data_IF_029076196174
#
_entry.id   IF_029076196174
#
_cell.length_a   1.000
_cell.length_b   1.000
_cell.length_c   1.000
_cell.angle_alpha   90.00
_cell.angle_beta   90.00
_cell.angle_gamma   90.00
#
_symmetry.space_group_name_H-M   'P 1'
#
loop_
_entity.id
_entity.type
_entity.pdbx_description
1 polymer ?
#
# COMPACT_ATOMS: atom_id res chain seq x y z
N UNK A 1 2.43 2.62 -16.75
CA UNK A 1 2.67 1.74 -15.79
C UNK A 1 2.22 2.31 -14.65
N UNK A 2 1.43 1.95 -14.30
CA UNK A 2 0.95 2.64 -12.76
C UNK A 2 -0.12 1.72 -12.39
N UNK A 3 0.59 0.61 -11.41
CA UNK A 3 0.11 -0.15 -10.36
C UNK A 3 -0.91 0.69 -9.36
N UNK A 4 -0.84 0.27 -8.22
CA UNK A 4 -1.34 1.11 -7.05
C UNK A 4 -1.23 2.35 -6.55
N UNK A 5 0.02 2.84 -7.03
CA UNK A 5 0.34 4.25 -6.59
C UNK A 5 0.01 5.38 -7.68
N UNK A 6 -0.49 4.94 -9.13
CA UNK A 6 -1.57 5.73 -9.61
C UNK A 6 -2.60 5.64 -9.01
N UNK A 7 -3.39 4.69 -9.08
CA UNK A 7 -5.00 4.43 -8.49
C UNK A 7 -4.85 5.78 -7.15
N UNK A 8 -3.50 5.66 -6.55
CA UNK A 8 -3.91 6.81 -5.10
C UNK A 8 -3.49 8.26 -5.62
N UNK A 9 -2.65 8.50 -6.91
CA UNK A 9 -2.64 9.70 -7.29
C UNK A 9 -3.87 10.04 -7.78
N UNK A 10 -5.12 9.59 -8.73
CA UNK A 10 -6.18 9.56 -9.10
C UNK A 10 -6.93 9.61 -7.94
N UNK A 11 -7.23 9.25 -6.67
CA UNK A 11 -7.80 9.63 -5.67
C UNK A 11 -8.07 10.85 -5.04
N UNK A 12 -6.72 11.46 -4.83
CA UNK A 12 -6.74 13.18 -4.55
C UNK A 12 -7.26 14.14 -5.42
N UNK A 13 -8.30 13.77 -6.62
CA UNK A 13 -8.30 14.81 -7.87
C UNK A 13 -10.14 15.03 -7.25
N UNK A 14 -10.58 14.29 -6.49
CA UNK A 14 -12.26 14.62 -6.32
C UNK A 14 -12.25 14.49 -5.14
N UNK A 15 -13.05 16.20 -4.41
CA UNK A 15 -13.71 16.57 -3.46
C UNK A 15 -14.95 15.60 -2.38
N UNK A 16 -13.58 14.82 -1.47
CA UNK A 16 -14.66 14.10 -0.55
C UNK A 16 -13.44 14.31 0.71
N UNK A 17 -12.48 15.40 0.88
CA UNK A 17 -11.65 15.65 1.67
C UNK A 17 -11.85 15.09 3.01
N UNK A 18 -12.87 15.35 3.84
CA UNK A 18 -12.20 14.93 5.23
C UNK A 18 -13.09 13.96 5.79
N UNK A 19 -13.69 12.99 4.78
CA UNK A 19 -14.19 11.13 5.33
C UNK A 19 -12.75 10.48 4.66
N UNK A 20 -12.34 10.80 3.93
CA UNK A 20 -11.52 10.17 3.15
C UNK A 20 -10.11 10.55 4.35
N UNK A 21 -9.75 11.40 4.54
CA UNK A 21 -9.02 11.44 5.51
C UNK A 21 -8.74 10.81 6.90
N UNK A 22 -10.45 10.93 7.41
CA UNK A 22 -10.52 10.31 8.93
C UNK A 22 -10.16 8.69 8.30
N UNK A 23 -10.75 8.21 7.46
CA UNK A 23 -10.46 6.52 6.54
C UNK A 23 -9.11 6.13 6.61
N UNK A 24 -8.36 7.27 6.18
CA UNK A 24 -6.79 7.01 6.12
C UNK A 24 -5.94 6.92 7.20
N UNK A 25 -6.28 8.46 8.07
CA UNK A 25 -5.81 8.38 9.55
C UNK A 25 -6.08 7.32 10.38
N UNK A 26 -7.37 6.34 10.19
CA UNK A 26 -8.12 5.33 10.68
C UNK A 26 -7.12 4.16 10.51
N UNK A 27 -6.89 3.95 8.99
CA UNK A 27 -6.21 2.63 8.80
C UNK A 27 -4.54 3.09 9.51
N UNK A 28 -3.49 4.40 9.30
CA UNK A 28 -2.46 4.56 9.39
C UNK A 28 -2.10 4.57 10.88
N UNK A 29 -3.17 4.51 11.78
CA UNK A 29 -3.70 4.62 13.36
C UNK A 29 -3.31 2.78 13.57
N UNK A 30 -4.32 2.20 13.05
CA UNK A 30 -3.96 0.71 13.19
C UNK A 30 -2.35 0.48 13.01
N UNK A 31 -2.00 0.68 11.87
CA UNK A 31 -0.64 0.40 11.62
C UNK A 31 0.17 0.77 12.25
N UNK A 32 0.58 2.22 13.12
CA UNK A 32 1.22 1.72 13.99
C UNK A 32 1.10 1.31 14.88
N UNK A 33 -0.04 1.20 15.90
CA UNK A 33 -0.28 0.25 16.83
C UNK A 33 0.14 -0.88 16.77
N UNK A 34 -0.18 -1.74 15.63
CA UNK A 34 0.33 -3.20 15.43
C UNK A 34 1.94 -3.12 15.10
N UNK A 35 2.22 -2.04 14.11
CA UNK A 35 3.91 -1.92 14.45
C UNK A 35 4.12 -2.00 15.49
N UNK A 36 4.43 -0.83 16.30
CA UNK A 36 4.96 -1.00 18.17
C UNK A 36 4.22 -2.21 18.89
N UNK A 37 3.45 -2.97 18.48
CA UNK A 37 2.97 -4.20 19.61
C UNK A 37 3.68 -4.96 18.92
N UNK A 38 3.78 -5.57 17.71
CA UNK A 38 5.03 -6.41 17.58
C UNK A 38 6.50 -6.02 17.35
N UNK A 39 6.83 -5.15 17.18
CA UNK A 39 8.54 -4.36 17.95
C UNK A 39 8.62 -3.71 18.69
N UNK A 40 9.31 -3.17 18.39
CA UNK A 40 9.74 -1.99 19.65
C UNK A 40 9.28 -0.77 18.96
N UNK A 41 8.99 0.11 20.56
CA UNK A 41 8.14 1.22 19.86
C UNK A 41 9.02 2.52 20.32
N UNK A 42 10.42 2.56 20.07
CA UNK A 42 10.84 3.31 19.32
C UNK A 42 11.47 3.03 17.80
N UNK A 43 10.88 4.02 16.99
CA UNK A 43 10.97 3.93 15.47
C UNK A 43 12.45 3.82 15.00
N UNK A 44 13.58 4.41 15.75
CA UNK A 44 14.71 4.03 15.40
C UNK A 44 15.19 2.53 15.49
N UNK A 45 14.76 1.68 16.23
CA UNK A 45 14.82 0.53 17.10
C UNK A 45 13.80 -0.69 15.51
N UNK A 46 12.96 0.08 14.87
CA UNK A 46 11.72 -0.57 14.80
C UNK A 46 11.28 0.18 13.10
N UNK A 47 11.79 -0.37 12.21
CA UNK A 47 11.78 0.04 10.66
C UNK A 47 10.32 0.36 10.47
N UNK A 48 9.83 -1.15 10.76
CA UNK A 48 8.09 -1.38 9.98
C UNK A 48 7.61 0.10 10.83
N UNK A 49 7.32 0.47 12.35
CA UNK A 49 7.10 2.19 12.76
C UNK A 49 7.36 2.76 12.37
N UNK A 50 8.80 2.73 11.97
CA UNK A 50 9.12 4.31 11.32
C UNK A 50 8.95 4.69 10.03
N UNK A 51 8.79 3.53 9.11
CA UNK A 51 7.34 3.55 8.09
C UNK A 51 6.15 3.81 7.91
N UNK A 52 5.75 3.34 8.80
CA UNK A 52 4.40 3.80 9.32
C UNK A 52 4.13 5.48 10.13
N UNK A 53 5.10 6.01 10.62
CA UNK A 53 4.80 6.87 11.06
C UNK A 53 5.14 8.25 9.87
N UNK A 54 6.24 7.70 9.19
CA UNK A 54 6.71 8.63 7.96
C UNK A 54 5.20 8.87 7.14
N UNK A 55 4.67 7.44 6.61
CA UNK A 55 3.77 7.56 6.06
C UNK A 55 1.90 8.54 6.47
N UNK A 56 2.27 8.28 7.88
CA UNK A 56 1.06 9.31 8.89
C UNK A 56 1.81 10.90 8.73
N UNK A 57 2.69 10.84 8.57
CA UNK A 57 3.34 12.42 8.39
C UNK A 57 3.27 12.90 7.00
N UNK A 58 3.35 12.48 6.24
CA UNK A 58 2.98 12.83 4.76
C UNK A 58 1.54 12.52 4.48
N UNK A 59 0.77 12.16 5.32
CA UNK A 59 -1.36 12.10 5.00
C UNK A 59 -1.41 13.32 6.43
N UNK A 60 -0.41 14.00 7.16
CA UNK A 60 -0.32 15.42 7.64
C UNK A 60 -1.52 14.86 9.12
N UNK A 61 -1.01 13.82 9.55
CA UNK A 61 -1.53 13.34 10.62
C UNK A 61 -1.06 13.73 12.03
N UNK A 62 -1.67 14.54 12.62
CA UNK A 62 -1.05 15.32 14.01
C UNK A 62 -0.39 14.60 14.64
N UNK A 63 0.43 15.03 15.58
CA UNK A 63 1.67 14.37 16.34
C UNK A 63 0.90 13.66 17.47
N UNK A 64 0.02 14.59 18.08
CA UNK A 64 -0.74 13.42 19.14
C UNK A 64 -1.60 12.11 18.97
N UNK A 65 -1.78 12.34 17.75
CA UNK A 65 -2.58 10.98 16.72
C UNK A 65 -1.53 9.47 16.69
N UNK A 66 -0.24 10.24 16.28
CA UNK A 66 0.82 9.26 16.18
C UNK A 66 0.82 8.78 17.60
N UNK A 67 1.35 9.80 18.54
CA UNK A 67 1.48 9.38 19.76
C UNK A 67 0.85 8.38 20.47
N UNK A 68 -0.60 8.84 20.61
CA UNK A 68 -1.82 8.05 20.65
C UNK A 68 -1.71 6.51 20.63
N UNK A 69 -1.46 6.52 18.80
CA UNK A 69 -1.29 5.12 18.10
C UNK A 69 -0.42 4.33 18.65
N UNK A 70 0.86 4.78 19.15
CA UNK A 70 2.26 4.22 20.02
C UNK A 70 1.61 3.56 21.32
N UNK A 71 1.64 4.55 22.02
CA UNK A 71 0.47 4.05 23.52
C UNK A 71 -0.43 3.02 23.95
N UNK A 72 -1.23 3.39 22.38
CA UNK A 72 -2.51 2.03 22.31
C UNK A 72 -1.62 0.63 22.53
N UNK A 73 -0.98 0.16 21.86
CA UNK A 73 0.26 -0.83 21.83
C UNK A 73 0.46 -1.28 23.23
N UNK A 74 -0.22 -0.87 24.02
CA UNK A 74 0.58 -0.78 25.91
C UNK A 74 -0.72 -1.56 26.65
N UNK A 75 -1.87 -1.03 25.62
CA UNK A 75 -3.35 -1.64 26.26
C UNK A 75 -3.56 -3.03 26.33
N UNK A 76 -3.32 -3.68 27.55
CA UNK A 76 -3.64 -5.20 27.80
C UNK A 76 -4.85 -6.12 26.99
N UNK A 77 -6.11 -4.42 27.06
CA UNK A 77 -7.51 -4.94 26.53
C UNK A 77 -7.45 -4.61 24.83
N UNK A 78 -6.45 -4.29 24.05
CA UNK A 78 -6.65 -3.70 22.78
C UNK A 78 -6.46 -5.53 22.02
N UNK A 79 -7.70 -5.51 21.30
CA UNK A 79 -7.84 -6.39 20.29
C UNK A 79 -6.75 -6.60 19.28
N UNK A 80 -6.41 -8.01 19.21
CA UNK A 80 -5.21 -8.65 18.65
C UNK A 80 -5.31 -8.25 17.13
N UNK A 81 -4.97 -8.08 16.55
CA UNK A 81 -4.87 -7.84 14.79
C UNK A 81 -4.26 -8.43 14.30
N UNK A 82 -4.79 -9.45 13.40
CA UNK A 82 -4.08 -10.24 12.31
C UNK A 82 -3.46 -9.70 10.81
N UNK A 83 -2.55 -9.83 10.33
CA UNK A 83 -2.17 -9.63 8.99
C UNK A 83 -2.76 -10.52 8.36
N UNK A 84 -4.02 -10.20 7.73
CA UNK A 84 -4.38 -11.39 6.59
C UNK A 84 -4.48 -10.93 5.31
N UNK A 85 -4.35 -12.06 4.32
CA UNK A 85 -4.30 -11.48 2.63
C UNK A 85 -5.22 -12.54 2.26
N UNK A 86 -6.44 -12.06 1.16
CA UNK A 86 -7.17 -12.76 0.66
C UNK A 86 -6.96 -12.80 -0.49
N UNK A 87 -7.54 -13.46 -1.59
CA UNK A 87 -6.80 -13.54 -2.79
C UNK A 87 -8.88 -13.61 -3.40
N UNK A 88 -8.41 -13.33 -4.74
CA UNK A 88 -9.89 -13.49 -5.67
C UNK A 88 -9.97 -12.96 -6.70
N UNK A 89 -10.84 -13.29 -7.83
CA UNK A 89 -10.98 -13.11 -8.80
C UNK A 89 -12.32 -12.30 -9.14
N UNK A 90 -12.17 -10.58 -10.22
CA UNK A 90 -12.91 -9.98 -10.53
C UNK A 90 -13.51 -10.10 -11.98
N UNK A 91 -14.77 -9.02 -12.40
CA UNK A 91 -14.90 -9.75 -13.78
C UNK A 91 -13.67 -9.21 -14.40
N UNK A 92 -13.90 -9.52 -15.86
CA UNK A 92 -13.06 -9.12 -16.83
C UNK A 92 -11.58 -10.29 -16.47
N UNK A 93 -11.26 -11.52 -15.85
CA UNK A 93 -10.60 -11.91 -15.11
C UNK A 93 -9.50 -11.56 -14.26
N UNK A 94 -9.91 -10.51 -14.03
CA UNK A 94 -8.84 -9.43 -12.92
C UNK A 94 -8.27 -10.42 -11.45
N UNK A 95 -7.43 -10.50 -11.26
CA UNK A 95 -6.66 -11.18 -10.08
C UNK A 95 -6.83 -10.36 -8.79
N UNK A 96 -7.23 -10.21 -7.91
CA UNK A 96 -6.79 -9.08 -6.50
C UNK A 96 -6.45 -9.54 -5.40
N UNK A 97 -5.41 -9.74 -5.17
CA UNK A 97 -4.69 -9.53 -3.69
C UNK A 97 -5.20 -8.26 -2.88
N UNK A 98 -5.92 -8.85 -1.28
CA UNK A 98 -6.41 -7.78 -0.61
C UNK A 98 -5.96 -7.90 0.63
N UNK A 99 -4.98 -7.01 0.95
CA UNK A 99 -4.62 -6.91 2.21
C UNK A 99 -5.28 -6.78 3.43
N UNK A 100 -5.30 -7.29 4.22
CA UNK A 100 -6.37 -6.36 6.28
C UNK A 100 -5.21 -6.50 7.05
N UNK A 101 -5.86 -5.76 7.93
CA UNK A 101 -5.65 -5.72 9.57
C UNK A 101 -6.69 -5.84 10.14
N UNK A 102 -7.07 -6.86 10.63
CA UNK A 102 -8.38 -6.99 11.56
C UNK A 102 -7.95 -8.03 12.86
N UNK A 103 -9.54 -7.75 13.45
CA UNK A 103 -9.52 -8.43 14.70
C UNK A 103 -10.42 -9.08 14.67
N UNK A 104 -10.88 -9.48 13.00
CA UNK A 104 -12.33 -10.64 13.10
C UNK A 104 -11.87 -10.89 11.29
N UNK A 105 -11.22 -12.08 11.38
CA UNK A 105 -11.36 -12.54 9.91
C UNK A 105 -12.49 -13.33 9.16
N UNK A 106 -13.45 -13.11 9.74
CA UNK A 106 -14.92 -14.04 9.40
C UNK A 106 -15.28 -12.52 8.92
N UNK A 107 -15.85 -11.36 9.53
CA UNK A 107 -16.45 -10.51 9.31
C UNK A 107 -15.53 -9.48 8.05
N UNK A 108 -14.10 -9.88 7.85
CA UNK A 108 -13.52 -9.60 7.04
C UNK A 108 -13.93 -10.20 5.57
N UNK A 109 -13.59 -11.39 5.84
CA UNK A 109 -13.99 -12.28 4.72
C UNK A 109 -15.09 -12.50 4.16
N UNK A 110 -16.20 -12.52 5.06
CA UNK A 110 -17.54 -12.42 4.33
C UNK A 110 -17.94 -10.60 3.87
N UNK A 111 -17.11 -9.85 4.19
CA UNK A 111 -17.20 -8.34 3.62
C UNK A 111 -16.88 -8.39 1.97
N UNK A 112 -15.31 -8.69 1.85
CA UNK A 112 -15.06 -8.85 0.74
C UNK A 112 -15.63 -9.95 -0.06
N UNK A 113 -15.85 -11.12 0.09
CA UNK A 113 -16.84 -12.14 -0.79
C UNK A 113 -18.39 -11.29 -1.02
N UNK A 114 -18.51 -10.59 -0.19
CA UNK A 114 -19.98 -9.35 -0.91
C UNK A 114 -19.53 -8.77 -1.73
N UNK A 115 -18.65 -8.20 -1.64
CA UNK A 115 -18.35 -7.03 -2.72
C UNK A 115 -17.82 -7.64 -4.17
N UNK A 116 -16.97 -8.71 -4.04
CA UNK A 116 -16.94 -9.60 -4.90
C UNK A 116 -17.74 -9.83 -6.27
N UNK A 117 -18.94 -10.54 -4.86
CA UNK A 117 -20.02 -11.69 -5.52
C UNK A 117 -20.84 -10.74 -6.15
N UNK A 118 -21.44 -9.06 -6.08
CA UNK A 118 -21.99 -8.55 -6.21
C UNK A 118 -21.66 -8.08 -7.62
N UNK A 119 -20.07 -7.74 -7.44
CA UNK A 119 -19.50 -7.41 -9.26
C UNK A 119 -18.80 -8.47 -9.89
N UNK A 120 -19.95 -9.65 -9.78
CA UNK A 120 -19.32 -10.41 -10.59
C UNK A 120 -17.99 -11.70 -10.68
N UNK A 121 -17.58 -11.55 -9.55
CA UNK A 121 -16.31 -11.94 -8.70
C UNK A 121 -16.35 -12.91 -8.27
N UNK A 122 -15.33 -13.17 -7.14
CA UNK A 122 -15.66 -14.75 -6.38
C UNK A 122 -14.29 -14.20 -5.31
N UNK A 123 -14.50 -14.45 -4.03
CA UNK A 123 -13.19 -14.75 -3.07
C UNK A 123 -12.93 -16.31 -3.34
N UNK A 124 -11.19 -16.56 -4.12
CA UNK A 124 -10.61 -17.64 -3.94
C UNK A 124 -10.05 -18.14 -2.42
N UNK A 125 -9.08 -19.21 -2.94
CA UNK A 125 -8.47 -19.75 -1.64
C UNK A 125 -6.36 -19.35 -2.00
N UNK A 126 -6.45 -19.21 -0.59
CA UNK A 126 -5.26 -18.69 -0.03
C UNK A 126 -4.23 -19.56 -1.53
N UNK A 127 -3.14 -18.84 -2.32
CA UNK A 127 -2.50 -18.92 -3.36
C UNK A 127 -3.06 -18.74 -4.35
N UNK A 128 -4.62 -18.83 -4.39
CA UNK A 128 -5.32 -18.58 -6.01
C UNK A 128 -5.09 -17.67 -7.39
N UNK A 129 -4.52 -16.66 -6.39
CA UNK A 129 -3.96 -15.25 -7.40
C UNK A 129 -2.13 -15.02 -6.60
N UNK A 130 -1.92 -15.06 -6.00
CA UNK A 130 -0.55 -14.64 -5.93
C UNK A 130 0.51 -15.02 -6.53
N UNK A 131 0.14 -16.01 -7.53
CA UNK A 131 1.03 -16.68 -8.30
C UNK A 131 1.37 -15.75 -9.72
N UNK A 132 0.16 -14.56 -9.74
CA UNK A 132 0.47 -13.51 -10.69
C UNK A 132 1.04 -11.80 -10.59
N UNK A 133 1.25 -12.24 -9.45
CA UNK A 133 2.06 -10.64 -8.46
C UNK A 133 3.44 -11.44 -7.83
N UNK A 134 4.61 -10.21 -7.65
CA UNK A 134 5.50 -10.52 -6.97
C UNK A 134 5.44 -9.67 -5.98
N UNK A 135 6.26 -9.47 -4.80
CA UNK A 135 6.36 -8.73 -3.25
C UNK A 135 7.39 -8.31 -3.77
N UNK A 136 7.57 -7.07 -3.69
CA UNK A 136 8.71 -6.13 -3.51
C UNK A 136 8.63 -4.67 -3.03
N UNK A 137 9.69 -4.17 -2.97
CA UNK A 137 9.86 -2.82 -2.14
C UNK A 137 9.88 -2.23 -3.19
N UNK A 138 9.40 -0.58 -2.83
CA UNK A 138 8.85 0.12 -3.62
C UNK A 138 8.96 1.72 -3.36
N UNK A 139 9.97 2.66 -3.98
CA UNK A 139 10.32 4.22 -3.40
C UNK A 139 10.28 4.98 -4.61
N UNK A 140 9.11 5.90 -4.25
CA UNK A 140 9.24 7.17 -5.51
C UNK A 140 10.02 8.68 -4.47
N UNK A 141 11.08 9.34 -5.51
CA UNK A 141 11.82 10.43 -5.23
C UNK A 141 11.19 11.50 -6.00
N UNK A 142 10.63 12.41 -5.94
CA UNK A 142 10.77 13.63 -6.43
C UNK A 142 11.56 14.09 -7.36
N UNK A 143 11.54 14.28 -8.79
CA UNK A 143 12.05 14.07 -9.95
C UNK A 143 12.74 15.63 -10.24
N UNK A 144 12.41 16.52 -9.17
CA UNK A 144 12.90 18.04 -8.89
C UNK A 144 13.92 18.12 -8.02
N UNK A 145 14.33 16.95 -7.06
CA UNK A 145 14.49 16.52 -6.09
C UNK A 145 16.45 16.37 -6.28
N UNK A 146 16.04 15.64 -7.68
CA UNK A 146 17.57 14.74 -7.78
C UNK A 146 17.77 14.91 -9.68
N UNK A 147 18.68 14.65 -10.37
CA UNK A 147 18.90 14.12 -11.44
C UNK A 147 18.61 12.90 -11.62
N UNK A 148 18.55 12.56 -12.85
CA UNK A 148 18.24 10.86 -13.65
C UNK A 148 19.20 10.45 -13.29
N UNK A 149 20.58 11.13 -13.51
CA UNK A 149 22.29 10.08 -13.50
C UNK A 149 22.54 9.80 -11.98
N UNK A 150 21.38 10.96 -11.66
CA UNK A 150 22.13 10.54 -9.53
C UNK A 150 21.60 9.43 -9.20
N UNK A 151 20.45 9.80 -9.50
CA UNK A 151 19.46 8.82 -8.49
C UNK A 151 19.52 6.96 -9.38
N UNK A 152 19.93 7.16 -10.59
CA UNK A 152 20.13 5.96 -11.00
C UNK A 152 21.80 5.25 -10.49
N UNK A 153 22.63 5.91 -9.92
CA UNK A 153 23.76 5.92 -9.50
C UNK A 153 23.62 5.37 -7.67
N UNK A 154 22.87 6.05 -7.62
CA UNK A 154 22.44 5.99 -5.87
C UNK A 154 21.46 4.40 -5.72
N UNK A 155 20.31 4.69 -6.49
CA UNK A 155 19.92 3.67 -6.27
C UNK A 155 20.41 2.09 -6.54
N UNK A 156 21.63 1.93 -7.48
CA UNK A 156 22.20 0.95 -7.69
C UNK A 156 23.49 0.15 -6.59
N UNK A 157 24.13 1.28 -6.21
CA UNK A 157 24.37 1.37 -4.97
C UNK A 157 24.16 1.06 -3.77
N UNK A 158 22.57 1.03 -3.89
CA UNK A 158 21.70 0.90 -2.52
C UNK A 158 21.49 -0.24 -2.45
N UNK A 159 21.39 -0.83 -3.65
CA UNK A 159 20.65 -2.40 -3.84
C UNK A 159 19.40 -2.60 -4.70
N UNK A 160 18.97 -1.28 -5.83
CA UNK A 160 17.82 -1.50 -6.22
C UNK A 160 17.77 -2.61 -7.26
N UNK A 161 16.70 -3.14 -6.98
CA UNK A 161 17.12 -4.07 -8.86
C UNK A 161 16.65 -3.35 -10.02
N UNK A 162 15.52 -2.03 -10.01
CA UNK A 162 15.07 -1.50 -11.07
C UNK A 162 14.78 0.35 -10.51
N UNK A 163 14.88 0.74 -11.39
CA UNK A 163 14.73 1.93 -11.54
C UNK A 163 14.16 3.16 -12.79
N UNK A 164 13.20 3.72 -12.61
CA UNK A 164 12.25 3.31 -13.58
C UNK A 164 12.09 5.18 -13.63
N UNK A 165 12.52 6.19 -14.27
CA UNK A 165 11.70 7.69 -14.77
C UNK A 165 10.01 7.49 -15.17
N UNK A 166 9.78 8.06 -14.17
CA UNK A 166 7.75 7.90 -14.41
C UNK A 166 7.51 9.49 -14.44
N UNK A 167 6.29 10.10 -15.00
CA UNK A 167 5.68 11.22 -15.40
C UNK A 167 5.74 11.52 -13.26
N UNK A 168 6.80 12.87 -12.97
CA UNK A 168 6.98 13.19 -12.18
C UNK A 168 7.80 12.67 -10.88
N UNK A 169 7.98 11.59 -10.99
CA UNK A 169 8.94 10.90 -10.16
C UNK A 169 9.95 9.71 -10.45
N UNK A 170 10.53 9.27 -9.99
CA UNK A 170 11.66 7.70 -9.84
C UNK A 170 10.95 7.13 -9.36
N UNK A 171 10.69 6.05 -9.82
CA UNK A 171 10.48 4.78 -9.01
C UNK A 171 11.23 3.60 -8.87
N UNK A 172 12.04 3.43 -7.53
CA UNK A 172 12.91 2.52 -7.27
C UNK A 172 12.26 1.05 -6.57
N UNK A 173 12.73 0.00 -7.71
CA UNK A 173 12.27 -1.39 -7.08
C UNK A 173 13.54 -2.24 -6.28
N UNK A 174 12.72 -3.09 -5.22
CA UNK A 174 14.10 -3.53 -4.68
C UNK A 174 13.09 -5.24 -3.98
N UNK A 175 14.11 -6.32 -3.94
CA UNK A 175 13.38 -7.24 -3.25
C UNK A 175 12.60 -6.78 -1.90
N UNK A 176 11.69 -7.20 -1.43
CA UNK A 176 11.37 -7.46 -0.26
C UNK A 176 12.36 -6.99 1.07
N UNK A 177 12.52 -8.25 1.03
CA UNK A 177 14.25 -9.05 2.31
C UNK A 177 15.11 -7.34 1.81
N UNK A 178 15.10 -6.57 1.25
CA UNK A 178 16.17 -5.87 1.27
C UNK A 178 15.72 -4.59 1.19
N UNK A 179 14.49 -3.92 1.30
CA UNK A 179 13.70 -3.21 1.41
C UNK A 179 13.71 -2.14 1.93
N UNK A 180 14.01 -2.41 3.64
CA UNK A 180 14.65 -1.76 4.60
C UNK A 180 16.20 -0.96 4.64
N UNK A 181 16.89 -2.08 4.10
CA UNK A 181 18.24 -1.41 3.71
C UNK A 181 18.35 -0.46 2.56
N UNK A 182 17.58 -0.97 1.31
CA UNK A 182 17.61 0.33 0.55
C UNK A 182 17.02 1.20 0.77
N UNK A 183 16.29 1.10 1.24
CA UNK A 183 15.49 2.76 1.72
C UNK A 183 16.12 3.23 3.15
N UNK A 184 17.10 3.11 3.71
CA UNK A 184 18.10 3.58 4.70
C UNK A 184 19.24 4.00 3.98
N UNK A 185 19.47 3.00 3.11
CA UNK A 185 20.72 3.87 2.22
C UNK A 185 20.73 4.84 1.46
N UNK A 186 19.33 5.12 0.44
CA UNK A 186 18.97 6.04 0.28
C UNK A 186 18.60 7.39 1.28
N UNK A 187 17.92 6.91 2.33
CA UNK A 187 17.46 8.16 3.42
C UNK A 187 18.69 9.09 3.49
N UNK A 188 20.08 8.47 4.11
CA UNK A 188 21.42 9.35 3.76
C UNK A 188 21.54 9.98 2.72
N UNK A 189 21.48 9.96 1.60
CA UNK A 189 21.96 10.79 0.27
C UNK A 189 20.26 11.77 -0.07
N UNK A 190 19.01 11.24 0.19
CA UNK A 190 17.62 11.84 -0.20
C UNK A 190 17.26 12.61 1.34
N UNK A 191 16.91 13.15 1.77
CA UNK A 191 16.35 13.57 2.58
C UNK A 191 14.74 13.26 2.90
N UNK A 192 13.62 13.10 1.53
CA UNK A 192 12.96 13.00 1.15
C UNK A 192 11.92 11.93 0.58
N UNK A 193 11.86 10.75 0.41
CA UNK A 193 10.73 10.24 -0.30
C UNK A 193 8.99 10.39 -0.51
N UNK A 194 8.64 10.87 -1.68
CA UNK A 194 6.97 10.66 -1.83
C UNK A 194 6.23 9.57 -1.38
N UNK A 195 6.80 8.64 -1.49
CA UNK A 195 6.21 7.56 -0.85
C UNK A 195 7.52 6.05 -0.73
N UNK A 196 7.07 5.00 0.13
CA UNK A 196 7.64 4.05 0.06
C UNK A 196 7.06 3.15 0.75
N UNK A 197 6.83 1.83 0.42
CA UNK A 197 6.69 0.64 0.82
C UNK A 197 6.59 -0.70 0.83
N UNK A 198 6.02 -1.86 0.77
CA UNK A 198 6.06 -2.90 0.59
C UNK A 198 4.69 -3.47 -0.57
N UNK A 199 4.88 -3.60 -1.58
CA UNK A 199 3.74 -4.02 -2.38
C UNK A 199 3.67 -5.26 -2.98
N UNK A 200 2.42 -5.61 -3.71
CA UNK A 200 2.28 -6.65 -4.70
C UNK A 200 2.00 -6.05 -6.30
N UNK A 201 3.08 -6.44 -6.82
CA UNK A 201 2.88 -6.06 -8.63
C UNK A 201 2.57 -7.14 -9.32
N UNK A 202 1.65 -6.82 -10.30
CA UNK A 202 1.62 -7.58 -11.10
C UNK A 202 2.45 -8.00 -11.82
N UNK A 203 2.99 -9.56 -12.50
CA UNK A 203 3.88 -9.57 -13.64
C UNK A 203 3.27 -9.43 -14.92
N UNK A 204 2.26 -9.91 -15.27
CA UNK A 204 1.67 -8.81 -16.19
C UNK A 204 0.26 -8.13 -15.88
N UNK A 205 0.11 -7.42 -16.53
CA UNK A 205 -0.83 -6.37 -16.81
C UNK A 205 -1.32 -6.54 -17.44
N UNK A 206 -3.16 -6.81 -17.27
CA UNK A 206 -4.24 -6.98 -18.29
C UNK A 206 -4.59 -6.04 -18.65
N UNK A 207 -4.74 -5.37 -20.16
CA UNK A 207 -5.59 -3.61 -20.25
C UNK A 207 -6.58 -4.09 -20.75
N UNK A 208 -7.62 -2.83 -19.98
CA UNK A 208 -9.30 -3.01 -19.82
C UNK A 208 -9.51 -1.38 -20.76
N UNK A 209 -10.44 -1.86 -21.13
CA UNK A 209 -11.42 -1.22 -21.64
C UNK A 209 -12.06 0.33 -20.81
N UNK A 210 -12.62 1.18 -21.63
CA UNK A 210 -12.90 2.51 -20.70
C UNK A 210 -13.90 1.64 -19.51
N UNK A 211 -15.33 1.47 -20.10
CA UNK A 211 -16.55 0.89 -19.24
C UNK A 211 -15.80 -0.53 -18.02
N UNK A 212 -14.74 -1.31 -18.49
CA UNK A 212 -14.40 -2.46 -18.01
C UNK A 212 -13.62 -1.63 -16.66
N UNK A 213 -12.99 -0.71 -16.90
CA UNK A 213 -12.08 0.48 -15.97
C UNK A 213 -12.96 0.97 -15.11
N UNK A 214 -14.05 1.65 -15.52
CA UNK A 214 -14.38 2.04 -14.12
C UNK A 214 -15.35 1.30 -13.55
N UNK A 215 -16.15 -0.18 -14.03
CA UNK A 215 -16.38 -0.96 -12.75
C UNK A 215 -15.52 -1.86 -12.21
N UNK A 216 -14.10 -1.42 -12.52
CA UNK A 216 -13.11 -2.11 -11.98
C UNK A 216 -12.97 -1.22 -9.98
N UNK A 217 -12.65 -0.10 -10.94
CA UNK A 217 -12.35 1.18 -9.79
C UNK A 217 -13.86 1.33 -8.68
N UNK A 218 -14.84 1.13 -9.13
CA UNK A 218 -16.04 1.24 -8.26
C UNK A 218 -15.48 -0.33 -7.13
N UNK A 219 -14.99 -1.43 -7.34
CA UNK A 219 -14.82 -2.74 -6.84
C UNK A 219 -13.32 -1.78 -5.87
N UNK A 220 -12.76 -1.35 -6.33
CA UNK A 220 -11.74 -0.64 -5.35
C UNK A 220 -11.98 0.07 -4.74
N UNK A 221 -12.73 0.78 -5.16
CA UNK A 221 -13.29 1.65 -3.63
C UNK A 221 -14.10 1.12 -3.02
N UNK A 222 -15.15 0.70 -2.99
CA UNK A 222 -15.77 -0.51 -2.33
C UNK A 222 -15.03 -1.24 -1.22
N UNK A 223 -13.71 -2.04 -1.94
CA UNK A 223 -13.27 -2.70 -1.09
C UNK A 223 -12.45 -1.91 0.16
N UNK A 224 -11.76 -0.85 -0.16
CA UNK A 224 -10.90 0.56 0.66
C UNK A 224 -12.13 1.00 0.96
N UNK A 225 -13.20 0.94 1.02
CA UNK A 225 -14.01 1.43 2.23
C UNK A 225 -14.09 0.48 3.27
N UNK A 226 -13.78 -0.92 3.32
CA UNK A 226 -13.93 -1.65 4.31
C UNK A 226 -12.70 -1.10 5.28
N UNK A 227 -13.23 -0.76 6.69
CA UNK A 227 -11.88 -0.59 7.69
C UNK A 227 -10.70 -1.29 7.87
N UNK A 228 -10.71 -2.53 7.87
CA UNK A 228 -9.93 -3.87 7.64
C UNK A 228 -9.23 -3.76 6.45
N UNK A 229 -9.82 -3.49 5.56
CA UNK A 229 -8.67 -3.61 4.44
C UNK A 229 -7.96 -2.70 3.97
N UNK A 230 -6.04 -2.76 3.89
CA UNK A 230 -5.19 -1.73 4.56
C UNK A 230 -5.10 -1.64 2.29
N UNK A 231 -4.34 -2.77 1.69
CA UNK A 231 -4.30 -2.46 0.47
C UNK A 231 -4.80 -3.45 -0.23
N UNK A 232 -5.48 -2.91 -1.71
CA UNK A 232 -5.74 -3.88 -2.96
C UNK A 232 -4.76 -3.71 -3.63
N UNK A 233 -4.30 -4.64 -4.35
CA UNK A 233 -3.39 -4.64 -5.55
C UNK A 233 -4.29 -6.04 -6.77
N UNK A 234 -3.94 -5.25 -7.94
CA UNK A 234 -5.09 -5.76 -9.02
C UNK A 234 -3.88 -6.10 -10.53
N UNK A 235 -4.26 -7.30 -11.49
CA UNK A 235 -3.47 -7.25 -12.53
C UNK A 235 -3.90 -6.66 -13.49
N UNK A 236 -4.74 -5.30 -13.55
CA UNK A 236 -4.98 -4.59 -14.74
C UNK A 236 -4.14 -3.31 -14.69
N UNK A 237 -4.23 -3.08 -16.11
CA UNK A 237 -3.57 -1.40 -16.54
C UNK A 237 -5.05 -0.54 -16.27
N UNK A 238 -5.44 0.18 -15.64
CA UNK A 238 -6.18 1.35 -15.10
C UNK A 238 -5.91 2.39 -16.34
N UNK A 239 -4.90 2.83 -17.08
CA UNK A 239 -4.74 3.77 -17.71
C UNK A 239 -4.72 5.66 -16.97
N UNK A 240 -4.82 6.00 -17.85
CA UNK A 240 -4.91 7.46 -17.46
C UNK A 240 -6.17 7.90 -17.26
N UNK A 241 -7.57 7.73 -16.87
CA UNK A 241 -8.62 7.71 -16.11
C UNK A 241 -8.93 9.70 -16.17
#
# INVERSE_FOLDING_TARGET
MAGHSHWAGIKHKKGRADKERSKIFSKLSREITVAAKLGDKDPDMNPRLRTAIQAAKQANMPKDNISRSISKSEMSDEKNYDNLRYEGFGPFNIAFIIETLTDNKNRSASSIRTILQKNGGRLGESGSTTHLFYNCGIIHIDKKKISEEQIFEIAINSGAKECFNLDGYYEIICEKEDFYKVKSDLEKKLNIFEYSGIEWRPINYLDLKKEETEKIVEILESLEELDDVQNVYINANLGNI
#
